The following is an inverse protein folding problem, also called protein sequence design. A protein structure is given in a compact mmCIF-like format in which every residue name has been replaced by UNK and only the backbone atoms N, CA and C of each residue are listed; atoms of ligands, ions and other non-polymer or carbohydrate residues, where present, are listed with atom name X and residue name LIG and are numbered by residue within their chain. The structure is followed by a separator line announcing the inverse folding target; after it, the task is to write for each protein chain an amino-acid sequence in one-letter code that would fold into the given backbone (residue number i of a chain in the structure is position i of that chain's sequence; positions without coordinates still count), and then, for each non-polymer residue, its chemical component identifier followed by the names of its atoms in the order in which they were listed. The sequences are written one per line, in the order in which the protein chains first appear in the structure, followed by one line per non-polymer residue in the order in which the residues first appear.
data_IF_308139521475
#
_entry.id   IF_308139521475
#
_cell.length_a   1.000
_cell.length_b   1.000
_cell.length_c   1.000
_cell.angle_alpha   90.00
_cell.angle_beta   90.00
_cell.angle_gamma   90.00
#
_symmetry.space_group_name_H-M   'P 1'
#
loop_
_entity.id
_entity.type
_entity.pdbx_description
1 polymer ?
#
# COMPACT_ATOMS: atom_id res chain seq x y z
N UNK A 1 -49.89 -28.27 42.74
CA UNK A 1 -48.49 -28.37 41.60
C UNK A 1 -49.64 -28.41 40.15
N UNK A 2 -49.24 -27.06 39.63
CA UNK A 2 -50.04 -26.66 38.39
C UNK A 2 -48.90 -27.08 37.56
N UNK A 3 -49.22 -28.32 36.55
CA UNK A 3 -47.96 -28.18 35.71
C UNK A 3 -48.43 -27.41 34.03
N UNK A 4 -47.23 -26.47 33.89
CA UNK A 4 -47.48 -25.63 32.57
C UNK A 4 -46.75 -26.27 31.66
N UNK A 5 -47.50 -26.93 30.91
CA UNK A 5 -46.95 -27.89 30.14
C UNK A 5 -47.01 -26.80 28.73
N UNK A 6 -47.22 -26.04 28.42
CA UNK A 6 -47.31 -24.72 27.32
C UNK A 6 -46.37 -23.30 27.81
N UNK A 7 -45.34 -24.04 28.89
CA UNK A 7 -44.83 -22.35 29.37
C UNK A 7 -43.30 -23.58 28.63
N UNK A 8 -43.15 -24.45 28.79
CA UNK A 8 -41.67 -24.93 28.45
C UNK A 8 -40.99 -24.65 26.87
N UNK A 9 -42.17 -24.83 26.02
CA UNK A 9 -42.00 -24.90 24.55
C UNK A 9 -42.06 -23.08 24.47
N UNK A 10 -42.59 -22.27 25.43
CA UNK A 10 -42.27 -20.82 25.16
C UNK A 10 -40.78 -20.48 25.54
N UNK A 11 -40.34 -21.33 26.55
CA UNK A 11 -39.37 -20.79 26.92
C UNK A 11 -37.79 -21.25 26.78
N UNK A 12 -38.34 -22.33 25.54
CA UNK A 12 -36.87 -22.87 24.62
C UNK A 12 -37.53 -22.11 23.72
N UNK A 13 -38.56 -21.63 22.78
CA UNK A 13 -38.37 -20.92 22.04
C UNK A 13 -37.21 -19.52 22.18
N UNK A 14 -37.60 -18.64 23.27
CA UNK A 14 -37.02 -17.38 23.91
C UNK A 14 -35.73 -17.82 23.92
N UNK A 15 -35.43 -18.51 24.55
CA UNK A 15 -33.84 -19.35 25.16
C UNK A 15 -33.23 -19.19 23.34
N UNK A 16 -33.76 -19.88 22.70
CA UNK A 16 -33.69 -20.48 21.18
C UNK A 16 -33.12 -18.76 20.46
N UNK A 17 -34.37 -18.07 20.51
CA UNK A 17 -33.85 -16.42 20.12
C UNK A 17 -32.92 -15.20 20.05
N UNK A 18 -32.45 -15.83 21.95
CA UNK A 18 -31.28 -15.49 22.09
C UNK A 18 -30.35 -15.69 21.85
N UNK A 19 -30.25 -17.18 21.84
CA UNK A 19 -28.82 -17.50 21.41
C UNK A 19 -28.65 -17.21 20.04
N UNK A 20 -29.33 -17.27 19.21
CA UNK A 20 -28.57 -16.49 17.83
C UNK A 20 -28.59 -15.32 17.52
N UNK A 21 -29.15 -14.62 18.53
CA UNK A 21 -28.76 -13.10 18.60
C UNK A 21 -27.54 -13.09 19.34
N UNK A 22 -26.77 -13.70 20.44
CA UNK A 22 -25.79 -13.75 20.86
C UNK A 22 -25.25 -13.86 19.78
N UNK A 23 -25.36 -15.24 19.11
CA UNK A 23 -23.96 -15.51 17.90
C UNK A 23 -23.79 -14.48 16.74
N UNK A 24 -24.74 -14.02 16.56
CA UNK A 24 -24.75 -12.91 15.05
C UNK A 24 -23.97 -11.42 15.89
N UNK A 25 -24.38 -11.74 17.20
CA UNK A 25 -23.69 -10.62 17.44
C UNK A 25 -21.98 -10.45 17.64
N UNK A 26 -21.51 -11.83 18.27
CA UNK A 26 -20.01 -12.54 17.92
C UNK A 26 -19.45 -12.46 16.39
N UNK A 27 -19.92 -12.95 15.16
CA UNK A 27 -19.76 -13.28 14.17
C UNK A 27 -19.61 -11.79 13.69
N UNK A 28 -20.28 -10.62 14.51
CA UNK A 28 -20.08 -9.65 13.60
C UNK A 28 -18.77 -9.10 13.79
N UNK A 29 -18.77 -8.99 15.71
CA UNK A 29 -17.52 -8.75 16.50
C UNK A 29 -16.34 -9.43 15.39
N UNK A 30 -16.51 -10.50 15.44
CA UNK A 30 -15.07 -11.27 14.74
C UNK A 30 -14.69 -10.64 13.44
N UNK A 31 -16.00 -10.78 12.41
CA UNK A 31 -15.68 -9.91 11.28
C UNK A 31 -14.88 -8.68 11.04
N UNK A 32 -15.47 -8.13 12.16
CA UNK A 32 -14.72 -6.52 12.47
C UNK A 32 -13.15 -6.46 12.55
N UNK A 33 -13.36 -7.71 13.50
CA UNK A 33 -11.35 -7.86 14.00
C UNK A 33 -10.89 -8.28 12.77
N UNK A 34 -11.26 -9.39 12.39
CA UNK A 34 -10.55 -9.70 11.18
C UNK A 34 -10.39 -8.88 9.70
N UNK A 35 -10.93 -7.88 9.73
CA UNK A 35 -10.95 -6.80 8.63
C UNK A 35 -9.92 -5.90 9.13
N UNK A 36 -9.98 -5.43 10.17
CA UNK A 36 -8.74 -4.65 10.61
C UNK A 36 -7.69 -5.49 10.88
N UNK A 37 -7.17 -6.21 11.56
CA UNK A 37 -6.40 -7.00 11.55
C UNK A 37 -5.40 -7.37 9.72
N UNK A 38 -6.37 -7.62 8.97
CA UNK A 38 -5.90 -7.72 7.58
C UNK A 38 -5.59 -6.58 6.80
N UNK A 39 -6.32 -5.12 6.95
CA UNK A 39 -5.89 -3.63 6.91
C UNK A 39 -4.20 -3.56 7.30
N UNK A 40 -4.65 -4.15 8.92
CA UNK A 40 -2.87 -3.28 9.34
C UNK A 40 -2.47 -4.26 9.33
N UNK A 41 -2.19 -5.36 8.81
CA UNK A 41 -1.04 -6.40 8.11
C UNK A 41 -0.67 -5.97 6.64
N UNK A 42 -1.97 -5.69 6.19
CA UNK A 42 -1.54 -4.95 4.56
C UNK A 42 -0.49 -4.22 4.48
N UNK A 43 -1.25 -2.81 5.30
CA UNK A 43 -0.39 -1.48 5.85
C UNK A 43 1.19 -1.78 5.98
N UNK A 44 1.37 -2.59 7.41
CA UNK A 44 3.07 -3.00 7.35
C UNK A 44 3.41 -3.89 6.24
N UNK A 45 2.72 -4.65 5.21
CA UNK A 45 3.62 -5.16 3.96
C UNK A 45 4.27 -4.10 3.26
N UNK A 46 2.60 -3.06 2.81
CA UNK A 46 3.16 -2.13 1.98
C UNK A 46 4.03 -0.88 2.57
N UNK A 47 4.23 -1.26 3.91
CA UNK A 47 5.66 -0.03 4.02
C UNK A 47 6.30 -0.35 3.90
N UNK A 48 7.12 -1.78 4.12
CA UNK A 48 7.84 -2.76 3.98
C UNK A 48 7.93 -2.99 2.31
N UNK A 49 7.51 -3.10 2.04
CA UNK A 49 7.91 -2.68 0.42
C UNK A 49 7.93 -1.40 -0.04
N UNK A 50 7.17 -0.83 0.06
CA UNK A 50 7.75 0.75 -0.32
C UNK A 50 9.19 1.50 0.30
N UNK A 51 9.54 1.01 1.31
CA UNK A 51 11.13 1.00 1.87
C UNK A 51 11.98 0.53 1.07
N UNK A 52 11.64 -1.08 0.84
CA UNK A 52 12.29 -1.99 -0.30
C UNK A 52 12.20 -1.09 -1.65
N UNK A 53 11.64 -0.61 -2.04
CA UNK A 53 11.60 0.03 -3.38
C UNK A 53 12.52 1.36 -3.61
N UNK A 54 12.36 2.11 -2.27
CA UNK A 54 13.02 3.13 -1.92
C UNK A 54 14.49 2.80 -1.84
N UNK A 55 14.94 1.95 -1.09
CA UNK A 55 16.57 0.89 -1.00
C UNK A 55 16.39 1.02 -2.98
N UNK A 56 15.82 0.38 -3.58
CA UNK A 56 16.18 0.17 -4.90
C UNK A 56 16.75 2.00 -5.73
N UNK A 57 15.74 2.61 -5.47
CA UNK A 57 16.08 3.75 -6.26
C UNK A 57 17.22 4.39 -5.64
N UNK A 58 17.67 4.45 -4.12
CA UNK A 58 19.17 4.95 -3.79
C UNK A 58 20.08 3.92 -4.62
N UNK A 59 20.00 2.70 -4.60
CA UNK A 59 20.63 2.13 -5.31
C UNK A 59 20.90 2.29 -6.85
N UNK A 60 19.96 2.81 -7.06
CA UNK A 60 20.12 2.88 -9.02
C UNK A 60 20.61 4.18 -8.88
N UNK A 61 20.54 5.52 -8.34
CA UNK A 61 21.12 6.76 -7.39
C UNK A 61 23.16 6.14 -7.60
N UNK A 62 23.28 4.90 -6.96
CA UNK A 62 24.85 5.03 -6.30
C UNK A 62 25.36 4.27 -6.99
N UNK A 63 24.57 3.30 -8.05
CA UNK A 63 25.04 2.16 -8.94
C UNK A 63 26.20 3.04 -10.35
N UNK A 64 25.65 4.35 -10.55
CA UNK A 64 25.74 5.18 -11.60
C UNK A 64 27.07 6.61 -11.74
N UNK A 65 27.51 5.96 -10.45
CA UNK A 65 28.82 7.78 -10.34
C UNK A 65 30.14 7.04 -11.65
N UNK A 66 29.31 6.43 -12.99
CA UNK A 66 30.48 6.22 -13.58
C UNK A 66 30.13 7.31 -15.09
N UNK A 67 28.68 7.14 -15.35
CA UNK A 67 28.22 8.17 -16.06
C UNK A 67 26.78 8.77 -15.90
N UNK A 68 27.05 9.72 -15.43
CA UNK A 68 25.56 11.22 -15.29
C UNK A 68 24.36 10.38 -14.63
N UNK A 69 24.70 11.08 -13.84
CA UNK A 69 22.63 10.56 -12.54
C UNK A 69 21.68 9.84 -13.94
N UNK A 70 21.36 8.91 -13.47
CA UNK A 70 20.05 8.42 -14.45
C UNK A 70 18.82 8.80 -14.12
N UNK A 71 18.92 8.88 -12.87
CA UNK A 71 17.63 9.92 -12.01
C UNK A 71 17.15 10.86 -13.58
N UNK A 72 17.95 11.81 -13.79
CA UNK A 72 17.66 12.74 -14.97
C UNK A 72 17.10 12.10 -16.07
N UNK A 73 17.47 11.08 -16.41
CA UNK A 73 16.74 10.04 -17.71
C UNK A 73 14.83 9.46 -17.49
N UNK A 74 14.79 9.83 -15.98
CA UNK A 74 13.24 9.35 -15.85
C UNK A 74 12.30 10.50 -16.25
N UNK A 75 11.22 10.30 -16.85
CA UNK A 75 10.64 11.59 -17.05
C UNK A 75 9.58 11.69 -15.88
N UNK A 76 9.85 13.12 -15.21
CA UNK A 76 8.68 14.07 -14.47
C UNK A 76 7.50 13.61 -14.87
N UNK A 77 6.63 13.24 -13.58
CA UNK A 77 5.43 13.14 -13.43
C UNK A 77 4.95 11.71 -13.37
N UNK A 78 5.68 10.69 -14.81
CA UNK A 78 5.51 9.58 -15.07
C UNK A 78 5.59 7.96 -13.69
N UNK A 79 5.34 7.20 -14.53
CA UNK A 79 4.95 5.80 -13.59
C UNK A 79 5.68 4.85 -14.25
N UNK A 80 6.47 4.41 -13.11
CA UNK A 80 7.43 3.06 -13.35
C UNK A 80 7.41 2.13 -12.71
N UNK A 81 6.87 0.72 -12.92
CA UNK A 81 6.67 -0.48 -12.09
C UNK A 81 7.97 -0.67 -11.83
N UNK A 82 7.71 -1.29 -10.68
CA UNK A 82 9.26 -2.06 -9.92
C UNK A 82 8.11 -3.60 -9.09
N UNK A 83 8.34 -4.37 -9.96
CA UNK A 83 8.73 -5.76 -9.53
C UNK A 83 9.18 -6.04 -8.44
N UNK A 84 9.09 -7.29 -7.80
CA UNK A 84 9.62 -8.00 -6.55
C UNK A 84 10.77 -8.32 -6.72
N UNK A 85 11.26 -8.79 -8.30
CA UNK A 85 12.62 -9.42 -8.16
C UNK A 85 13.45 -8.39 -8.94
N UNK A 86 12.86 -6.82 -9.83
CA UNK A 86 13.65 -6.32 -10.46
C UNK A 86 13.97 -5.13 -9.72
N UNK A 87 15.53 -4.72 -10.38
CA UNK A 87 16.19 -4.19 -9.20
C UNK A 87 16.81 -2.82 -10.76
N UNK A 88 15.81 -2.96 -11.40
CA UNK A 88 15.57 -1.72 -12.41
C UNK A 88 13.94 -1.54 -12.62
N UNK A 89 14.16 -0.07 -12.81
CA UNK A 89 12.95 0.46 -13.16
C UNK A 89 11.98 -0.13 -14.57
N UNK A 90 11.19 -0.70 -14.99
CA UNK A 90 10.59 -0.66 -16.45
C UNK A 90 9.83 0.21 -16.90
N UNK A 91 9.57 -0.03 -18.31
CA UNK A 91 9.32 1.15 -19.23
C UNK A 91 8.10 2.20 -18.20
N UNK A 92 8.15 3.33 -18.66
CA UNK A 92 7.15 4.30 -18.26
C UNK A 92 5.56 3.78 -19.11
N UNK A 93 4.61 3.59 -18.16
CA UNK A 93 3.78 3.18 -18.02
C UNK A 93 2.38 4.60 -18.27
N UNK A 94 1.52 4.76 -19.12
CA UNK A 94 0.72 5.85 -18.98
C UNK A 94 -0.92 4.82 -18.69
N UNK A 95 -0.78 3.32 -18.11
CA UNK A 95 -1.84 2.99 -17.05
C UNK A 95 -2.15 3.77 -15.86
N UNK A 96 -3.37 3.13 -15.20
CA UNK A 96 -4.08 3.94 -14.14
C UNK A 96 -2.80 3.79 -12.96
N UNK A 97 -2.17 2.07 -12.91
CA UNK A 97 -1.35 1.52 -11.97
C UNK A 97 -0.61 0.47 -12.73
N UNK A 98 0.61 -0.22 -12.20
CA UNK A 98 1.00 -0.89 -12.48
C UNK A 98 0.63 -2.58 -12.26
N UNK A 99 -1.10 -2.65 -12.18
CA UNK A 99 -1.40 -4.04 -11.97
C UNK A 99 -0.87 -4.64 -10.40
N UNK A 100 -1.22 -5.64 -10.52
CA UNK A 100 -0.24 -6.21 -9.03
C UNK A 100 1.22 -6.80 -9.48
N UNK A 101 1.82 -6.27 -8.90
CA UNK A 101 3.79 -6.42 -9.80
C UNK A 101 4.13 -7.10 -8.01
N UNK A 102 3.85 -6.52 -7.26
CA UNK A 102 4.24 -7.48 -5.66
C UNK A 102 3.43 -8.32 -5.03
N UNK A 103 3.35 -8.97 -4.96
CA UNK A 103 2.42 -10.14 -4.19
C UNK A 103 0.93 -9.59 -5.21
N UNK A 104 -0.19 -8.99 -3.69
CA UNK A 104 -1.52 -8.22 -4.21
C UNK A 104 -1.31 -6.77 -4.25
N UNK A 105 -0.38 -6.59 -4.04
CA UNK A 105 0.10 -4.61 -4.33
C UNK A 105 0.82 -4.22 -5.43
N UNK A 106 0.02 -3.19 -5.98
CA UNK A 106 0.90 -2.48 -6.87
C UNK A 106 1.96 -1.55 -6.57
N UNK A 107 3.13 -1.56 -7.04
CA UNK A 107 4.22 -0.92 -6.54
C UNK A 107 4.81 -0.03 -7.96
N UNK A 108 4.57 1.35 -7.53
CA UNK A 108 4.93 2.06 -8.60
C UNK A 108 6.15 3.56 -7.86
N UNK A 109 6.74 3.62 -9.01
CA UNK A 109 7.36 4.70 -8.83
C UNK A 109 7.35 6.16 -9.35
N UNK A 110 7.76 7.18 -8.94
CA UNK A 110 7.54 8.39 -9.87
C UNK A 110 8.67 9.32 -9.28
N UNK A 111 8.87 9.87 -9.92
CA UNK A 111 9.63 11.43 -10.32
C UNK A 111 9.34 12.63 -10.79
N UNK A 112 9.88 13.50 -9.51
CA UNK A 112 9.73 15.04 -9.67
C UNK A 112 10.57 15.96 -10.09
N UNK A 113 11.13 16.29 -11.26
CA UNK A 113 12.55 16.95 -11.42
C UNK A 113 11.95 18.57 -11.27
N UNK A 114 11.59 19.13 -10.31
CA UNK A 114 11.40 20.36 -10.17
C UNK A 114 12.47 21.32 -9.75
N UNK A 115 12.64 22.40 -10.31
CA UNK A 115 13.29 23.83 -9.90
C UNK A 115 12.43 24.25 -8.96
N UNK A 116 11.36 24.10 -8.74
CA UNK A 116 10.57 24.80 -7.64
C UNK A 116 10.63 25.00 -6.53
N UNK A 117 11.24 26.46 -5.82
CA UNK A 117 11.76 26.37 -4.44
C UNK A 117 11.04 26.52 -3.46
N UNK A 118 9.72 25.34 -3.58
CA UNK A 118 8.72 25.74 -2.45
C UNK A 118 8.18 24.37 -2.17
N UNK A 119 8.52 23.36 -2.48
CA UNK A 119 8.30 21.21 -2.10
C UNK A 119 9.14 20.81 -1.10
N UNK A 120 8.61 20.19 -0.83
CA UNK A 120 9.40 19.56 0.29
C UNK A 120 10.63 18.41 -0.70
N UNK A 121 10.88 19.13 -1.52
CA UNK A 121 12.63 18.76 -1.74
C UNK A 121 13.01 20.23 -2.71
N UNK A 122 13.40 21.18 -1.82
CA UNK A 122 13.85 22.04 -2.69
C UNK A 122 15.39 21.92 -3.31
N UNK A 123 15.30 22.50 -4.67
CA UNK A 123 16.94 22.43 -5.58
C UNK A 123 17.08 20.86 -5.89
N UNK A 124 15.93 19.71 -6.04
CA UNK A 124 16.78 18.46 -5.97
C UNK A 124 15.52 17.22 -6.62
N UNK A 125 16.12 16.25 -7.26
CA UNK A 125 15.45 15.71 -7.82
C UNK A 125 14.58 14.78 -6.71
N UNK A 126 13.09 14.77 -7.01
CA UNK A 126 12.29 14.19 -6.01
C UNK A 126 11.68 12.43 -6.56
N UNK A 127 12.15 11.38 -5.60
CA UNK A 127 11.71 10.22 -5.88
C UNK A 127 10.27 10.08 -5.26
N UNK A 128 8.96 9.00 -5.30
CA UNK A 128 8.22 8.82 -4.67
C UNK A 128 7.75 7.41 -5.02
N UNK A 129 8.02 6.63 -3.97
CA UNK A 129 7.66 4.70 -4.43
C UNK A 129 6.09 4.88 -3.10
N UNK A 130 5.19 4.25 -4.34
CA UNK A 130 3.52 4.22 -3.83
C UNK A 130 3.56 2.92 -3.85
N UNK A 131 3.49 1.97 -2.92
CA UNK A 131 2.35 0.50 -2.71
C UNK A 131 1.00 1.02 -2.43
N UNK A 132 0.09 0.44 -3.45
CA UNK A 132 -1.05 0.49 -3.29
C UNK A 132 -1.89 -1.14 -2.85
N UNK A 133 -2.64 -1.03 -2.52
CA UNK A 133 -3.67 -2.38 -2.70
C UNK A 133 -4.91 -2.16 -2.23
N UNK A 134 -5.77 -3.23 -2.54
CA UNK A 134 -7.44 -3.20 -2.41
C UNK A 134 -7.97 -4.44 -1.17
N UNK A 135 -8.33 -3.94 -0.75
CA UNK A 135 -9.62 -5.54 0.42
C UNK A 135 -11.02 -4.95 -0.31
N UNK A 136 -11.68 -5.96 1.18
CA UNK A 136 -13.16 -6.01 0.90
C UNK A 136 -13.87 -4.41 1.83
N UNK A 137 -13.07 -3.49 1.81
CA UNK A 137 -13.33 -2.49 2.23
C UNK A 137 -13.13 -0.97 0.80
N UNK A 138 -12.59 -1.62 -0.31
CA UNK A 138 -12.60 -0.71 -1.47
C UNK A 138 -14.20 -0.33 -1.59
N UNK A 139 -14.24 0.91 -2.75
CA UNK A 139 -15.65 0.76 -2.95
C UNK A 139 -15.70 0.30 -4.62
N UNK A 140 -16.47 -0.30 -5.01
CA UNK A 140 -16.77 -0.15 -6.36
C UNK A 140 -15.66 1.00 -7.57
N UNK A 141 -15.25 0.14 -8.36
CA UNK A 141 -14.47 1.13 -9.16
C UNK A 141 -13.19 1.55 -9.08
N UNK A 142 -13.01 1.40 -7.74
CA UNK A 142 -11.69 2.08 -7.18
C UNK A 142 -10.51 0.77 -6.91
N UNK A 143 -9.78 0.18 -7.53
CA UNK A 143 -9.66 -1.50 -7.54
C UNK A 143 -7.90 -1.43 -6.70
N UNK A 144 -7.96 -0.16 -5.99
CA UNK A 144 -6.56 -0.30 -5.20
C UNK A 144 -6.68 1.02 -4.52
N UNK A 145 -8.19 0.97 -3.14
CA UNK A 145 -8.26 2.37 -3.01
C UNK A 145 -7.48 2.87 -1.52
N UNK A 146 -6.93 1.52 -1.29
CA UNK A 146 -5.59 2.16 -0.15
C UNK A 146 -4.14 2.34 -0.66
N UNK A 147 -3.32 2.87 0.02
CA UNK A 147 -1.82 2.75 -0.54
C UNK A 147 -1.13 3.80 0.76
N UNK A 148 0.59 3.06 0.68
CA UNK A 148 1.70 3.83 1.35
C UNK A 148 2.09 5.04 0.39
N UNK A 149 2.81 5.45 0.61
CA UNK A 149 3.99 6.87 0.13
C UNK A 149 4.92 6.91 0.48
N UNK A 150 6.22 6.81 0.30
CA UNK A 150 7.32 7.63 0.42
C UNK A 150 7.87 7.78 -0.66
N UNK A 151 8.49 9.21 0.05
CA UNK A 151 8.85 10.13 -0.39
C UNK A 151 10.56 10.22 -0.33
N UNK A 152 11.30 10.35 -1.11
CA UNK A 152 12.77 10.46 -0.86
C UNK A 152 13.27 12.38 -1.71
N UNK A 153 14.34 12.93 -1.32
CA UNK A 153 15.03 14.02 -2.10
C UNK A 153 16.54 13.10 -2.26
N UNK A 154 16.89 14.18 -3.64
CA UNK A 154 18.00 13.75 -3.92
C UNK A 154 18.78 15.23 -4.61
N UNK A 155 19.44 15.57 -3.91
CA UNK A 155 20.36 17.02 -4.24
C UNK A 155 21.62 17.10 -5.41
N UNK A 156 21.63 17.35 -6.24
CA UNK A 156 22.90 17.58 -6.91
C UNK A 156 24.29 17.39 -6.33
N UNK A 157 24.45 17.68 -5.57
CA UNK A 157 25.61 17.28 -4.29
C UNK A 157 25.46 16.31 -3.66
N UNK A 158 24.64 15.36 -3.77
CA UNK A 158 24.87 13.66 -2.80
C UNK A 158 25.44 12.92 -4.41
N UNK A 159 26.01 13.61 -5.51
CA UNK A 159 27.09 13.00 -6.06
C UNK A 159 28.25 12.65 -5.35
N UNK A 160 28.69 11.63 -5.20
CA UNK A 160 29.97 11.21 -4.37
C UNK A 160 30.98 11.50 -5.16
N UNK A 161 31.95 12.33 -4.55
CA UNK A 161 32.95 12.73 -5.63
C UNK A 161 33.78 11.93 -5.90
N UNK A 162 34.19 11.36 -6.98
CA UNK A 162 35.12 10.24 -7.56
C UNK A 162 36.58 10.72 -6.92
N UNK A 163 37.02 9.86 -6.86
CA UNK A 163 38.88 9.67 -6.47
C UNK A 163 39.18 9.50 -7.93
#
# INVERSE_FOLDING_TARGET
MIKQKGQTLLEILLAFGVSVMVLGAVIFVITASLNNTQYAKNQGLANSYAQEGMAIIRKIRDSRVKETSDLENYTTNTRYCLSSASTKLGDPISALNCGQNVGIFSREVRFSHDEDSSGNCSGGSKATVKVSWADNKCPVGNPLCHSVELITCFSSIDLKPTP
#
